data_IF_148949645824
#
_entry.id   IF_148949645824
#
_cell.length_a   1.000
_cell.length_b   1.000
_cell.length_c   1.000
_cell.angle_alpha   90.00
_cell.angle_beta   90.00
_cell.angle_gamma   90.00
#
_symmetry.space_group_name_H-M   'P 1'
#
loop_
_entity.id
_entity.type
_entity.pdbx_description
1 polymer ?
#
# COMPACT_ATOMS: atom_id res chain seq x y z
N UNK A 1 6.39 0.75 4.01
CA UNK A 1 6.20 2.16 2.79
C UNK A 1 4.74 2.13 3.01
N UNK A 2 4.56 3.06 2.11
CA UNK A 2 2.81 3.26 1.63
C UNK A 2 2.51 3.89 2.82
N UNK A 3 2.69 4.78 3.22
CA UNK A 3 2.98 6.53 4.51
C UNK A 3 1.25 7.18 3.30
N UNK A 4 1.00 7.54 2.52
CA UNK A 4 0.01 8.15 2.12
C UNK A 4 -0.72 7.52 1.33
N UNK A 5 -0.22 6.30 0.92
CA UNK A 5 -1.26 5.40 -0.46
C UNK A 5 -1.18 4.28 -0.67
N UNK A 6 -1.80 2.86 0.06
CA UNK A 6 -2.08 1.58 -0.22
C UNK A 6 -1.45 0.76 -1.08
N UNK A 7 -1.05 1.10 -2.27
CA UNK A 7 -1.39 0.67 -3.14
C UNK A 7 0.06 -0.83 -3.33
N UNK A 8 1.10 -0.52 -2.69
CA UNK A 8 2.20 -1.61 -2.34
C UNK A 8 1.49 -2.54 -1.71
N UNK A 9 0.91 -2.32 -0.28
CA UNK A 9 0.49 -2.94 0.63
C UNK A 9 -0.58 -4.02 -0.43
N UNK A 10 -1.72 -3.50 -0.80
CA UNK A 10 -2.73 -3.77 -1.89
C UNK A 10 -2.40 -5.24 -2.61
N UNK A 11 -1.39 -4.41 -3.33
CA UNK A 11 -0.87 -5.09 -4.45
C UNK A 11 -0.21 -6.77 -4.12
N UNK A 12 0.99 -5.89 -3.26
CA UNK A 12 2.08 -7.29 -2.57
C UNK A 12 1.18 -7.75 -1.90
N UNK A 13 0.28 -7.73 -1.39
CA UNK A 13 -0.57 -8.50 -0.13
C UNK A 13 -1.53 -9.57 -1.06
N UNK A 14 -2.51 -8.75 -1.85
CA UNK A 14 -3.00 -10.09 -2.83
C UNK A 14 -2.06 -11.04 -3.60
N UNK A 15 -1.02 -10.55 -3.89
CA UNK A 15 0.40 -11.00 -4.85
C UNK A 15 0.40 -12.70 -4.04
N UNK A 16 0.64 -12.25 -2.77
CA UNK A 16 1.22 -12.90 -1.47
C UNK A 16 0.70 -13.95 -0.97
N UNK A 17 -1.11 -14.02 -1.28
CA UNK A 17 -2.21 -14.02 -0.64
C UNK A 17 -2.67 -14.13 0.55
N UNK A 18 -1.89 -12.63 1.11
CA UNK A 18 -2.05 -12.30 2.56
C UNK A 18 -3.29 -12.76 2.71
N UNK A 19 -3.95 -12.73 3.81
CA UNK A 19 -5.64 -12.76 4.78
C UNK A 19 -5.93 -11.28 5.01
N UNK A 20 -5.16 -10.59 5.42
CA UNK A 20 -5.49 -8.91 5.78
C UNK A 20 -4.72 -8.19 5.35
N UNK A 21 -5.50 -6.93 4.66
CA UNK A 21 -4.28 -5.92 3.66
C UNK A 21 -4.88 -4.79 4.97
N UNK A 22 -4.24 -4.32 5.29
CA UNK A 22 -4.41 -2.73 6.19
C UNK A 22 -3.65 -1.65 4.86
N UNK A 23 -4.60 -0.59 5.05
CA UNK A 23 -4.22 0.77 3.55
C UNK A 23 -4.19 1.54 4.87
N UNK A 24 -3.82 2.73 4.40
CA UNK A 24 -4.02 4.10 4.98
C UNK A 24 -4.89 4.89 4.90
N UNK A 25 -5.57 4.69 3.83
CA UNK A 25 -7.26 4.97 2.77
C UNK A 25 -8.48 4.47 3.89
N UNK A 26 -8.32 3.52 4.48
CA UNK A 26 -9.25 3.00 5.25
C UNK A 26 -8.47 2.78 7.14
N UNK A 27 -9.09 3.60 7.74
CA UNK A 27 -8.79 2.81 9.63
C UNK A 27 -9.45 1.87 9.80
N UNK A 28 -8.44 0.79 10.41
CA UNK A 28 -8.76 -0.21 10.75
C UNK A 28 -9.20 -0.81 12.43
N UNK A 29 -9.88 -2.01 12.89
CA UNK A 29 -10.77 -2.00 14.13
C UNK A 29 -9.68 -3.24 14.34
N UNK A 30 -8.72 -2.89 15.68
CA UNK A 30 -7.92 -3.86 16.37
C UNK A 30 -8.93 -5.42 16.75
N UNK A 31 -9.34 -5.37 17.10
CA UNK A 31 -10.84 -5.64 17.57
C UNK A 31 -11.09 -6.75 16.29
N UNK A 32 -11.71 -5.85 15.07
CA UNK A 32 -12.15 -6.89 13.76
C UNK A 32 -11.24 -7.42 13.56
N UNK A 33 -9.69 -7.00 13.11
CA UNK A 33 -8.61 -7.90 12.43
C UNK A 33 -8.35 -9.17 13.72
N UNK A 34 -9.18 -9.13 15.04
CA UNK A 34 -8.73 -10.16 16.04
C UNK A 34 -9.52 -11.38 15.22
N UNK A 35 -10.82 -10.68 15.42
CA UNK A 35 -12.08 -11.84 14.89
C UNK A 35 -12.01 -12.64 13.76
N UNK A 36 -11.18 -11.87 12.79
CA UNK A 36 -11.09 -12.42 11.59
C UNK A 36 -9.91 -13.51 11.18
N UNK A 37 -8.65 -13.07 12.26
CA UNK A 37 -7.67 -14.28 12.35
C UNK A 37 -8.92 -15.24 13.40
N UNK A 38 -9.25 -15.09 14.56
CA UNK A 38 -9.68 -15.87 15.11
C UNK A 38 -10.96 -17.01 13.81
N UNK A 39 -11.61 -16.32 13.35
CA UNK A 39 -12.50 -16.93 12.62
C UNK A 39 -11.45 -17.84 11.25
N UNK A 40 -10.59 -17.43 10.63
CA UNK A 40 -9.50 -18.09 9.76
C UNK A 40 -9.15 -19.51 10.32
N UNK A 41 -8.44 -19.44 12.11
CA UNK A 41 -8.29 -20.78 12.64
C UNK A 41 -9.56 -21.74 12.89
N UNK A 42 -10.58 -20.72 13.20
CA UNK A 42 -11.47 -21.88 13.40
C UNK A 42 -11.80 -22.86 11.94
N UNK A 43 -12.17 -22.23 10.75
CA UNK A 43 -12.34 -22.80 9.48
C UNK A 43 -10.50 -23.59 8.89
N UNK A 44 -9.57 -23.51 9.67
CA UNK A 44 -8.69 -24.58 9.52
C UNK A 44 -7.23 -23.70 8.71
N UNK A 45 -7.27 -22.45 8.99
CA UNK A 45 -6.21 -21.81 8.53
C UNK A 45 -4.96 -21.97 9.43
N UNK A 46 -3.55 -22.81 9.16
CA UNK A 46 -3.00 -22.68 10.14
C UNK A 46 -1.93 -21.94 10.49
N UNK A 47 -2.13 -20.90 9.56
CA UNK A 47 -1.66 -19.37 9.59
C UNK A 47 -2.16 -18.25 8.94
N UNK A 48 -1.68 -17.02 8.89
CA UNK A 48 -2.32 -15.64 8.52
C UNK A 48 -1.25 -15.00 8.16
N UNK A 49 -1.49 -14.23 6.99
CA UNK A 49 -0.36 -13.29 6.63
C UNK A 49 -1.29 -11.83 6.43
N UNK A 50 -0.64 -11.14 8.00
CA UNK A 50 -1.45 -9.70 7.87
C UNK A 50 -0.19 -8.57 7.39
N UNK A 51 -0.64 -8.15 5.75
CA UNK A 51 0.40 -6.82 5.33
C UNK A 51 -0.55 -5.86 5.90
N UNK A 52 0.71 -4.77 6.52
CA UNK A 52 0.08 -3.29 6.97
C UNK A 52 0.95 -2.70 5.95
N UNK A 53 0.41 -1.51 5.36
CA UNK A 53 1.14 -0.49 5.02
C UNK A 53 1.58 0.51 6.20
N UNK A 54 2.90 1.41 5.81
CA UNK A 54 3.72 2.33 6.73
C UNK A 54 2.42 3.53 7.57
N UNK A 55 1.59 3.41 6.78
CA UNK A 55 0.75 4.93 7.02
C UNK A 55 -0.52 4.06 7.29
N UNK A 56 -0.87 2.92 7.58
CA UNK A 56 -2.18 2.29 8.00
C UNK A 56 -2.59 2.62 9.50
N UNK A 57 -3.57 3.39 9.82
CA UNK A 57 -3.77 3.51 11.59
C UNK A 57 -5.15 3.20 12.04
N UNK A 58 -4.76 2.51 13.24
CA UNK A 58 -6.03 2.10 14.12
C UNK A 58 -7.13 2.94 13.98
N UNK A 59 -8.76 2.67 14.09
CA UNK A 59 -9.76 3.82 14.19
C UNK A 59 -9.60 4.15 15.45
N UNK A 60 -9.84 5.65 15.27
CA UNK A 60 -9.68 6.38 16.29
C UNK A 60 -8.58 7.44 16.80
N UNK A 61 -7.30 6.87 16.24
CA UNK A 61 -6.42 7.68 16.01
C UNK A 61 -5.61 8.68 14.92
N UNK A 62 -5.40 9.54 15.25
CA UNK A 62 -5.19 10.85 14.28
C UNK A 62 -3.92 10.21 13.11
N UNK A 63 -2.81 9.75 13.81
CA UNK A 63 -1.74 9.10 13.45
C UNK A 63 -1.15 8.22 14.11
N UNK A 64 -0.57 6.94 13.39
CA UNK A 64 0.02 6.43 14.81
C UNK A 64 1.78 6.20 14.19
N UNK A 65 2.28 7.18 15.53
CA UNK A 65 3.49 7.24 15.85
C UNK A 65 4.29 6.98 16.40
N UNK A 66 5.49 5.64 16.46
CA UNK A 66 5.79 5.40 17.41
C UNK A 66 6.66 6.39 18.91
N UNK A 67 7.53 6.72 17.70
CA UNK A 67 8.33 7.88 18.13
C UNK A 67 8.45 9.18 17.10
N UNK A 68 8.51 10.10 18.33
CA UNK A 68 8.59 11.66 17.62
C UNK A 68 9.75 11.83 16.83
N UNK A 69 10.27 10.84 16.64
CA UNK A 69 11.93 11.47 15.22
C UNK A 69 11.13 12.21 13.94
N UNK A 70 11.61 12.99 13.69
CA UNK A 70 11.23 14.21 12.30
C UNK A 70 12.89 13.44 11.73
N UNK A 71 12.40 13.33 10.56
CA UNK A 71 14.12 12.58 9.23
C UNK A 71 14.40 14.18 8.59
N UNK A 72 15.70 13.73 8.31
CA UNK A 72 16.62 15.02 7.68
C UNK A 72 15.67 16.01 7.10
N UNK A 73 14.27 16.04 6.07
CA UNK A 73 13.76 16.31 5.76
C UNK A 73 12.55 17.07 6.25
N UNK A 74 12.28 16.98 7.86
CA UNK A 74 10.91 17.64 8.38
C UNK A 74 10.17 16.81 8.27
N UNK A 75 10.08 15.34 7.83
CA UNK A 75 8.95 14.45 8.11
C UNK A 75 8.82 13.22 9.14
N UNK A 76 7.74 13.51 9.59
CA UNK A 76 7.76 12.66 11.07
C UNK A 76 7.94 11.17 10.87
N UNK A 77 8.96 10.02 11.06
CA UNK A 77 8.93 8.86 11.14
C UNK A 77 8.49 8.32 11.52
N UNK A 78 7.06 7.69 10.39
CA UNK A 78 6.45 6.50 10.94
C UNK A 78 7.02 5.41 11.20
N UNK A 79 6.21 4.38 11.73
CA UNK A 79 7.20 3.19 11.94
C UNK A 79 6.23 2.30 13.37
N UNK A 80 6.36 1.43 13.29
CA UNK A 80 6.05 0.15 14.13
C UNK A 80 5.27 -0.11 14.27
N UNK A 81 4.20 0.43 13.59
CA UNK A 81 2.41 -0.13 13.21
C UNK A 81 2.70 -1.66 13.25
N UNK A 82 3.57 -2.11 12.62
CA UNK A 82 3.55 -4.07 12.12
C UNK A 82 3.62 -4.73 13.68
N UNK A 83 5.17 -3.70 14.90
CA UNK A 83 5.32 -4.37 16.18
C UNK A 83 4.22 -4.39 16.52
N UNK A 84 3.16 -2.95 16.79
CA UNK A 84 2.06 -2.68 17.47
C UNK A 84 1.25 -3.96 16.78
N UNK A 85 0.68 -3.75 15.81
CA UNK A 85 -0.14 -4.65 15.78
C UNK A 85 -0.39 -6.24 15.90
N UNK A 86 1.03 -6.57 16.12
CA UNK A 86 1.60 -8.40 16.14
C UNK A 86 1.13 -8.35 17.41
N UNK A 87 1.86 -7.56 18.58
CA UNK A 87 1.03 -7.20 19.87
C UNK A 87 -0.20 -7.07 20.19
N UNK A 88 -0.85 -6.39 19.39
CA UNK A 88 -2.04 -6.20 19.53
C UNK A 88 -3.24 -7.93 19.29
N UNK A 89 -2.52 -8.14 18.12
CA UNK A 89 -2.97 -9.31 17.80
C UNK A 89 -3.02 -10.38 18.83
N UNK A 90 -1.35 -10.53 19.46
CA UNK A 90 -1.20 -11.70 20.21
C UNK A 90 -1.67 -11.61 21.38
N UNK A 91 -2.52 -10.54 21.93
CA UNK A 91 -2.83 -10.11 23.23
C UNK A 91 -4.66 -10.56 23.10
N UNK A 92 -5.08 -9.86 21.87
CA UNK A 92 -6.33 -10.24 21.56
C UNK A 92 -6.92 -11.76 21.02
N UNK A 93 -5.66 -12.40 20.73
CA UNK A 93 -6.32 -13.80 20.01
C UNK A 93 -5.36 -14.93 21.08
N UNK A 94 -4.12 -15.13 21.66
CA UNK A 94 -3.43 -15.48 22.29
C UNK A 94 -2.81 -16.09 21.20
N UNK A 95 -2.55 -15.89 20.21
CA UNK A 95 -1.64 -16.54 19.25
C UNK A 95 0.06 -15.86 18.92
N UNK A 96 0.83 -16.96 18.66
CA UNK A 96 2.34 -16.40 18.32
C UNK A 96 2.09 -15.63 17.16
N UNK A 97 2.24 -14.14 17.10
CA UNK A 97 2.35 -13.29 15.96
C UNK A 97 4.04 -12.85 16.00
N UNK A 98 4.87 -12.34 14.71
CA UNK A 98 6.10 -11.92 14.57
C UNK A 98 6.00 -10.89 13.70
N UNK A 99 6.33 -9.93 13.58
CA UNK A 99 6.28 -8.79 12.41
C UNK A 99 7.78 -8.56 11.39
N UNK A 100 7.57 -8.83 10.47
CA UNK A 100 8.24 -8.37 9.52
C UNK A 100 8.64 -7.23 8.97
N UNK A 101 9.57 -5.88 9.20
CA UNK A 101 9.29 -4.71 8.84
C UNK A 101 10.21 -4.92 6.92
N UNK A 102 9.46 -4.96 5.85
CA UNK A 102 10.63 -5.27 4.73
C UNK A 102 11.31 -3.71 4.66
N UNK A 103 11.06 -3.05 4.71
CA UNK A 103 11.84 -1.66 4.70
C UNK A 103 12.02 -1.47 2.95
N UNK A 104 13.58 -1.19 3.10
CA UNK A 104 14.25 -1.32 1.79
C UNK A 104 14.76 -2.38 1.01
N UNK A 105 14.15 -3.35 1.64
CA UNK A 105 14.27 -4.65 0.52
C UNK A 105 12.93 -4.47 -0.50
N UNK A 106 11.81 -4.22 -0.37
CA UNK A 106 10.79 -3.14 -0.96
C UNK A 106 11.53 -2.75 -2.42
N UNK A 107 12.48 -2.06 -2.25
CA UNK A 107 13.13 -1.14 -2.97
C UNK A 107 14.64 -1.94 -4.12
N UNK A 108 15.01 -3.14 -3.33
CA UNK A 108 15.88 -4.13 -4.15
C UNK A 108 15.57 -4.91 -4.91
N UNK A 109 16.03 -6.07 -5.74
CA UNK A 109 16.01 -6.60 -6.54
C UNK A 109 16.30 -6.07 -8.10
N UNK A 110 16.57 -6.75 -9.19
CA UNK A 110 16.55 -6.31 -10.35
C UNK A 110 15.30 -6.12 -10.92
N UNK A 111 15.25 -4.97 -11.19
CA UNK A 111 14.01 -4.85 -12.34
C UNK A 111 13.49 -5.88 -13.41
N UNK A 112 12.00 -6.03 -13.05
CA UNK A 112 11.60 -6.73 -14.77
C UNK A 112 11.31 -6.06 -15.54
N UNK A 113 11.08 -7.26 -16.43
CA UNK A 113 10.77 -6.60 -18.09
C UNK A 113 9.97 -5.44 -18.37
N UNK A 114 9.40 -5.52 -17.46
CA UNK A 114 7.87 -4.52 -17.48
C UNK A 114 8.53 -3.09 -17.11
N UNK A 115 9.39 -3.10 -15.63
CA UNK A 115 10.05 -2.09 -15.63
C UNK A 115 10.74 -1.12 -16.43
N UNK A 116 11.82 -2.34 -17.14
CA UNK A 116 13.59 -2.04 -18.18
C UNK A 116 12.38 -1.18 -19.30
N UNK A 117 11.32 -1.87 -19.58
CA UNK A 117 10.46 -1.30 -20.84
C UNK A 117 9.87 0.27 -20.66
N UNK A 118 9.39 0.00 -19.41
CA UNK A 118 8.73 1.19 -18.84
C UNK A 118 9.36 2.75 -18.99
N UNK A 119 10.79 2.07 -18.41
CA UNK A 119 11.89 3.30 -18.12
C UNK A 119 12.33 4.19 -19.24
N UNK A 120 12.88 2.96 -20.49
CA UNK A 120 12.52 3.56 -21.49
C UNK A 120 12.01 3.80 -22.21
N UNK A 121 10.71 4.02 -22.52
CA UNK A 121 9.79 3.97 -23.12
C UNK A 121 9.31 6.09 -22.80
N UNK A 122 9.22 6.24 -21.12
CA UNK A 122 9.24 6.96 -20.64
C UNK A 122 10.01 7.72 -20.91
N UNK A 123 11.85 7.72 -20.87
CA UNK A 123 13.03 8.30 -21.57
C UNK A 123 12.56 8.79 -22.82
N UNK A 124 12.43 8.21 -23.78
CA UNK A 124 11.74 8.51 -25.31
C UNK A 124 10.84 9.58 -25.54
N UNK A 125 9.61 8.84 -24.70
CA UNK A 125 8.86 10.39 -24.81
C UNK A 125 8.73 11.52 -23.61
N UNK A 126 9.54 11.86 -23.01
CA UNK A 126 10.17 12.83 -22.70
C UNK A 126 11.10 13.99 -23.11
N UNK A 127 11.49 12.81 -24.15
CA UNK A 127 12.57 13.67 -24.90
C UNK A 127 11.67 13.62 -26.40
N UNK A 128 10.44 13.49 -26.51
CA UNK A 128 9.82 13.53 -28.05
C UNK A 128 8.97 15.27 -27.31
N UNK A 129 8.66 15.30 -26.07
CA UNK A 129 7.74 16.14 -25.55
C UNK A 129 8.83 17.87 -25.42
N UNK A 130 10.35 17.35 -24.92
CA UNK A 130 11.30 18.25 -25.82
C UNK A 130 11.50 18.90 -27.04
N UNK A 131 11.80 18.14 -28.12
CA UNK A 131 12.00 18.15 -29.34
C UNK A 131 10.72 18.85 -29.41
N UNK A 132 9.55 18.52 -29.70
CA UNK A 132 8.35 19.15 -29.98
C UNK A 132 8.01 20.53 -29.20
N UNK A 133 8.76 20.99 -28.43
CA UNK A 133 8.78 22.17 -27.49
C UNK A 133 7.45 22.41 -26.65
N UNK A 134 7.01 20.82 -26.29
CA UNK A 134 5.80 20.73 -25.00
C UNK A 134 6.16 20.73 -23.72
N UNK A 135 6.87 21.56 -23.30
CA UNK A 135 6.45 21.69 -21.89
C UNK A 135 6.10 21.75 -21.08
N UNK A 136 6.31 21.74 -19.81
CA UNK A 136 5.22 21.72 -18.27
C UNK A 136 4.21 20.13 -18.29
N UNK A 137 5.11 19.55 -18.53
CA UNK A 137 3.90 18.04 -18.52
C UNK A 137 4.51 16.97 -18.07
N UNK A 138 3.93 15.98 -17.55
CA UNK A 138 4.48 14.91 -16.73
C UNK A 138 4.38 13.73 -18.23
N UNK A 139 5.39 12.70 -18.69
CA UNK A 139 4.87 11.76 -19.03
C UNK A 139 4.23 10.43 -18.22
N UNK A 140 2.93 10.12 -18.91
CA UNK A 140 2.09 9.06 -17.78
C UNK A 140 2.28 8.02 -18.68
N UNK A 141 1.75 6.78 -17.82
CA UNK A 141 1.35 5.46 -18.32
C UNK A 141 -0.75 5.44 -18.11
N UNK A 142 -1.02 5.45 -18.99
CA UNK A 142 -2.89 5.50 -18.87
C UNK A 142 -3.58 4.14 -19.95
N UNK A 143 -4.17 3.18 -19.71
CA UNK A 143 -4.83 2.49 -20.44
C UNK A 143 -4.16 1.67 -21.44
N UNK A 144 -2.85 1.09 -20.73
CA UNK A 144 -1.88 0.06 -21.47
C UNK A 144 -1.26 1.09 -22.68
N UNK A 145 -1.10 2.83 -22.49
CA UNK A 145 -0.62 3.84 -23.33
C UNK A 145 0.43 4.51 -23.11
N UNK A 146 1.74 4.98 -23.14
CA UNK A 146 2.83 6.31 -23.03
C UNK A 146 1.55 7.53 -23.38
N UNK A 147 1.69 8.79 -22.33
CA UNK A 147 0.86 9.60 -22.82
C UNK A 147 1.29 10.88 -21.99
N UNK A 148 1.08 12.21 -22.10
CA UNK A 148 1.51 12.78 -21.18
C UNK A 148 0.06 13.91 -20.73
N UNK A 149 0.96 14.68 -19.25
CA UNK A 149 -0.36 15.15 -18.91
C UNK A 149 0.03 16.33 -18.56
N UNK A 150 -0.63 17.39 -18.46
CA UNK A 150 0.03 18.86 -17.77
C UNK A 150 0.16 18.91 -15.89
N UNK A 151 1.22 19.20 -15.68
CA UNK A 151 2.09 19.59 -14.46
C UNK A 151 1.01 19.75 -13.50
N UNK A 152 0.06 20.64 -13.79
CA UNK A 152 -0.84 21.81 -13.36
C UNK A 152 -2.28 20.94 -12.78
N UNK A 153 -2.64 19.78 -13.53
CA UNK A 153 -3.19 18.88 -13.48
C UNK A 153 -3.19 17.23 -12.17
N UNK A 154 -1.47 17.51 -12.23
CA UNK A 154 -1.28 16.12 -11.04
C UNK A 154 -0.36 16.82 -9.50
N UNK A 155 0.15 18.02 -9.84
CA UNK A 155 0.42 18.88 -8.47
C UNK A 155 -0.54 18.72 -7.16
N UNK A 156 -0.26 18.40 -6.17
CA UNK A 156 -1.08 18.38 -5.13
C UNK A 156 -1.96 17.30 -5.29
N UNK A 157 -2.09 16.37 -6.19
CA UNK A 157 -2.83 15.14 -6.31
C UNK A 157 -1.94 13.91 -5.89
N UNK A 158 -2.95 13.30 -5.06
CA UNK A 158 -2.38 11.83 -4.88
C UNK A 158 -2.84 11.24 -5.34
N UNK A 159 -2.67 10.11 -5.79
CA UNK A 159 -3.01 8.33 -6.45
C UNK A 159 -3.04 7.46 -5.15
N UNK A 160 -4.29 7.71 -4.61
CA UNK A 160 -4.84 6.66 -3.78
C UNK A 160 -6.33 5.81 -3.68
N UNK A 161 -5.82 4.24 -2.99
CA UNK A 161 -6.68 3.52 -3.09
C UNK A 161 -8.08 3.88 -3.38
N UNK A 162 -8.91 3.60 -4.26
CA UNK A 162 -10.43 3.49 -4.49
C UNK A 162 -10.83 2.32 -3.69
N UNK A 163 -11.03 3.06 -2.40
CA UNK A 163 -11.42 1.85 -1.54
C UNK A 163 -12.74 1.04 -1.77
N UNK A 164 -14.05 2.22 -2.78
CA UNK A 164 -15.14 1.61 -2.78
C UNK A 164 -15.15 0.74 -4.00
N UNK A 165 -14.25 0.48 -4.83
CA UNK A 165 -14.12 -0.24 -5.98
C UNK A 165 -13.26 -1.33 -5.71
N UNK A 166 -11.88 -1.08 -5.04
CA UNK A 166 -10.85 -2.02 -4.84
C UNK A 166 -10.34 -2.59 -3.87
N UNK A 167 -11.59 -2.05 -2.78
CA UNK A 167 -10.82 -2.77 -1.22
C UNK A 167 -12.48 -2.93 -0.71
N UNK A 168 -12.21 -4.42 0.12
CA UNK A 168 -13.35 -5.21 0.95
C UNK A 168 -12.60 -4.48 2.31
N UNK A 169 -13.76 -3.53 3.11
CA UNK A 169 -13.64 -2.97 4.77
C UNK A 169 -14.08 -3.88 5.41
N UNK A 170 -14.83 -4.78 4.63
CA UNK A 170 -15.46 -6.19 5.88
C UNK A 170 -14.48 -6.64 6.20
N UNK A 171 -13.86 -7.43 5.51
CA UNK A 171 -12.38 -8.47 5.24
C UNK A 171 -11.10 -7.90 5.35
N UNK A 172 -10.85 -6.51 5.19
CA UNK A 172 -9.53 -6.01 4.93
C UNK A 172 -9.02 -6.61 4.14
N UNK A 173 -9.59 -6.42 2.91
CA UNK A 173 -8.51 -7.30 2.13
C UNK A 173 -9.13 -6.49 0.51
N UNK A 174 -8.17 -7.22 -0.33
CA UNK A 174 -8.66 -6.74 -1.73
C UNK A 174 -9.86 -7.54 -2.23
N UNK A 175 -10.58 -6.88 -3.10
CA UNK A 175 -11.83 -7.46 -3.77
C UNK A 175 -11.89 -9.13 -3.85
N UNK A 176 -12.98 -9.29 -3.98
CA UNK A 176 -13.14 -10.80 -4.05
C UNK A 176 -14.33 -11.07 -5.09
N UNK A 177 -14.96 -10.17 -5.51
CA UNK A 177 -15.86 -10.10 -6.53
C UNK A 177 -15.09 -8.77 -7.40
N UNK A 178 -14.97 -9.60 -8.78
CA UNK A 178 -14.21 -8.53 -9.69
C UNK A 178 -15.46 -8.53 -10.91
N UNK A 179 -15.91 -9.34 -11.19
CA UNK A 179 -17.27 -9.10 -12.42
C UNK A 179 -18.55 -9.11 -11.84
N UNK A 180 -19.20 -7.42 -11.89
CA UNK A 180 -20.53 -7.05 -11.31
C UNK A 180 -21.26 -7.51 -12.40
N UNK A 181 -22.48 -8.16 -12.38
CA UNK A 181 -23.36 -8.27 -13.32
C UNK A 181 -24.37 -7.00 -13.22
#
# INVERSE_FOLDING_TARGET
MGRNAGWLALEGGESSGAFIILIPEYDFSVEKVNELIIEGRKEGARYEIVVVAEGAKPAGLAEFVQEERVDSFGHKALGGIGDYLAGEIGKGTGFECRSIALSHLQRGGAPCAFDRRMGRYFGIAAVDLIVMKDYGKMVSYKNGRITSVPLEKVIGKMNIVDVKTMYDTERYSGRRTIITR
#
